data_IF_897370393143
#
_entry.id   IF_897370393143
#
_cell.length_a   1.000
_cell.length_b   1.000
_cell.length_c   1.000
_cell.angle_alpha   90.00
_cell.angle_beta   90.00
_cell.angle_gamma   90.00
#
_symmetry.space_group_name_H-M   'P 1'
#
loop_
_entity.id
_entity.type
_entity.pdbx_description
1 polymer ?
#
# COMPACT_ATOMS: atom_id res chain seq x y z
N UNK A 1 5.72 13.94 -25.06
CA UNK A 1 4.90 14.39 -24.13
C UNK A 1 4.51 13.63 -24.34
N UNK A 2 4.38 12.34 -22.80
CA UNK A 2 3.93 11.35 -22.39
C UNK A 2 2.07 11.79 -21.84
N UNK A 3 1.08 11.04 -22.78
CA UNK A 3 0.20 11.43 -22.73
C UNK A 3 -0.18 11.16 -21.03
N UNK A 4 -1.11 11.97 -20.39
CA UNK A 4 -1.56 11.51 -19.00
C UNK A 4 -2.77 10.84 -19.15
N UNK A 5 -3.27 9.97 -17.64
CA UNK A 5 -4.36 9.29 -17.65
C UNK A 5 -5.05 9.42 -16.07
N UNK A 6 -6.16 9.43 -16.21
CA UNK A 6 -6.43 9.45 -14.57
C UNK A 6 -6.35 8.27 -13.87
N UNK A 7 -6.05 8.42 -12.88
CA UNK A 7 -5.65 7.00 -12.27
C UNK A 7 -7.05 6.06 -11.97
N UNK A 8 -8.29 6.76 -11.86
CA UNK A 8 -9.54 6.02 -11.29
C UNK A 8 -10.18 5.93 -12.69
N UNK A 9 -10.48 6.54 -13.32
CA UNK A 9 -11.03 6.38 -14.62
C UNK A 9 -10.56 5.82 -15.87
N UNK A 10 -9.15 5.86 -15.82
CA UNK A 10 -8.42 5.55 -17.47
C UNK A 10 -8.54 6.33 -18.49
N UNK A 11 -9.31 7.81 -18.14
CA UNK A 11 -9.46 8.77 -19.10
C UNK A 11 -8.37 9.55 -19.49
N UNK A 12 -7.74 9.38 -20.73
CA UNK A 12 -7.00 10.73 -21.07
C UNK A 12 -7.48 12.12 -20.33
N UNK A 13 -6.36 12.73 -19.90
CA UNK A 13 -6.24 14.10 -19.32
C UNK A 13 -5.68 14.96 -20.45
N UNK A 14 -6.37 15.85 -21.15
CA UNK A 14 -6.13 16.64 -22.31
C UNK A 14 -5.35 17.18 -22.37
N UNK A 15 -3.99 18.05 -22.81
CA UNK A 15 -3.03 19.09 -22.67
C UNK A 15 -4.12 20.54 -22.50
N UNK A 16 -3.30 21.43 -21.43
CA UNK A 16 -4.27 22.65 -20.96
C UNK A 16 -5.79 22.37 -20.32
N UNK A 17 -5.80 20.84 -19.85
CA UNK A 17 -6.83 20.53 -19.55
C UNK A 17 -6.55 20.68 -17.36
N UNK A 18 -7.17 21.12 -16.62
CA UNK A 18 -6.89 21.28 -14.74
C UNK A 18 -6.85 19.51 -14.56
N UNK A 19 -5.76 19.08 -13.88
CA UNK A 19 -5.90 18.20 -13.23
C UNK A 19 -5.49 18.03 -12.02
N UNK A 20 -5.48 16.62 -11.18
CA UNK A 20 -4.65 17.00 -9.59
C UNK A 20 -3.84 15.86 -9.80
N UNK A 21 -2.61 16.41 -9.72
CA UNK A 21 -1.20 15.29 -9.41
C UNK A 21 -1.22 14.81 -8.04
N UNK A 22 -1.14 13.77 -7.58
CA UNK A 22 -0.41 13.20 -6.45
C UNK A 22 0.69 12.59 -6.20
N UNK A 23 1.61 13.01 -5.89
CA UNK A 23 3.02 12.80 -5.49
C UNK A 23 2.99 11.41 -4.96
N UNK A 24 3.45 10.26 -4.94
CA UNK A 24 3.72 9.43 -3.69
C UNK A 24 5.16 9.09 -3.86
N UNK A 25 5.94 8.85 -2.16
CA UNK A 25 6.76 8.08 -2.54
C UNK A 25 6.74 6.61 -1.10
N UNK A 26 7.75 5.88 -0.89
CA UNK A 26 8.49 5.25 -0.10
C UNK A 26 9.26 5.24 0.69
N UNK A 27 9.31 5.00 1.96
CA UNK A 27 10.81 5.83 2.39
C UNK A 27 11.05 4.44 3.43
N UNK A 28 12.40 3.93 4.13
CA UNK A 28 12.24 3.15 5.07
C UNK A 28 12.42 4.04 6.43
N UNK A 29 11.89 3.14 7.53
CA UNK A 29 12.11 3.26 8.88
C UNK A 29 12.56 2.56 9.49
N UNK A 30 13.93 3.00 10.52
CA UNK A 30 14.48 2.25 11.72
C UNK A 30 15.64 1.32 10.94
N UNK A 31 15.67 1.77 9.61
CA UNK A 31 16.63 0.83 8.52
C UNK A 31 17.76 2.01 8.26
N UNK A 32 18.93 1.77 8.43
CA UNK A 32 20.16 3.07 8.42
C UNK A 32 21.28 2.16 6.91
N UNK A 33 21.66 2.77 6.12
CA UNK A 33 21.26 4.13 5.64
C UNK A 33 19.72 4.02 5.20
N UNK A 34 18.89 5.53 5.17
CA UNK A 34 17.52 5.49 4.95
C UNK A 34 17.44 5.31 3.25
N UNK A 35 16.55 4.59 2.98
CA UNK A 35 16.74 4.37 1.39
C UNK A 35 14.80 5.00 1.17
N UNK A 36 14.76 5.60 -0.22
CA UNK A 36 13.70 6.29 -0.95
C UNK A 36 13.70 5.63 -1.99
N UNK A 37 12.19 5.36 -2.41
CA UNK A 37 12.01 5.06 -3.67
C UNK A 37 11.39 6.14 -4.54
N UNK A 38 12.24 5.96 -6.15
CA UNK A 38 11.26 7.06 -6.76
C UNK A 38 10.09 7.37 -6.64
N UNK A 39 9.77 9.01 -6.78
CA UNK A 39 8.57 9.40 -6.41
C UNK A 39 7.63 9.52 -7.95
N UNK A 40 6.35 8.88 -7.50
CA UNK A 40 5.51 8.03 -8.53
C UNK A 40 4.39 9.31 -8.71
N UNK A 41 4.40 9.79 -9.74
CA UNK A 41 3.05 10.94 -10.20
C UNK A 41 2.12 10.19 -10.43
N UNK A 42 1.08 10.60 -9.96
CA UNK A 42 -0.59 10.23 -10.33
C UNK A 42 -1.20 11.04 -10.65
N UNK A 43 -2.33 10.69 -11.05
CA UNK A 43 -2.96 12.23 -12.07
C UNK A 43 -4.28 11.85 -11.56
N UNK A 44 -5.51 12.45 -11.00
CA UNK A 44 -6.73 12.48 -11.33
C UNK A 44 -7.51 13.45 -12.08
N UNK A 45 -8.55 13.32 -12.85
CA UNK A 45 -9.25 14.06 -14.14
C UNK A 45 -9.91 15.04 -12.96
N UNK A 46 -11.00 16.53 -12.82
CA UNK A 46 -11.22 17.03 -12.24
C UNK A 46 -12.75 16.84 -10.91
N UNK A 47 -13.60 15.66 -12.10
CA UNK A 47 -14.36 15.04 -11.46
C UNK A 47 -14.03 13.85 -10.13
N UNK A 48 -12.91 12.76 -10.48
CA UNK A 48 -12.56 11.86 -10.02
C UNK A 48 -11.78 12.52 -8.71
N UNK A 49 -11.07 13.88 -9.32
CA UNK A 49 -10.43 14.63 -7.82
C UNK A 49 -11.42 14.97 -6.92
N UNK A 50 -12.28 15.43 -7.13
CA UNK A 50 -13.71 15.70 -5.97
C UNK A 50 -13.68 14.88 -4.87
N UNK A 51 -13.98 13.52 -5.74
CA UNK A 51 -14.11 12.20 -4.90
C UNK A 51 -12.84 11.93 -4.32
N UNK A 52 -12.00 11.96 -4.53
CA UNK A 52 -10.38 11.95 -3.62
C UNK A 52 -10.30 12.70 -2.50
N UNK A 53 -10.70 14.20 -2.69
CA UNK A 53 -11.16 14.67 -1.58
C UNK A 53 -12.78 14.84 -0.33
N UNK A 54 -13.49 14.19 -0.64
CA UNK A 54 -14.72 14.52 -0.66
C UNK A 54 -15.25 13.28 -0.19
N UNK A 55 -15.11 12.18 -0.92
CA UNK A 55 -15.68 10.70 -1.37
C UNK A 55 -14.90 9.56 -0.53
N UNK A 56 -15.69 8.32 -0.54
CA UNK A 56 -15.49 7.31 -0.04
C UNK A 56 -13.65 7.07 -0.75
N UNK A 57 -12.63 6.96 0.09
CA UNK A 57 -10.91 6.51 -0.57
C UNK A 57 -11.17 5.71 -1.95
N UNK A 58 -10.52 5.53 -3.02
CA UNK A 58 -10.38 5.07 -3.98
C UNK A 58 -10.19 4.05 -3.73
N UNK A 59 -10.73 3.05 -3.91
CA UNK A 59 -10.71 1.66 -3.31
C UNK A 59 -9.46 0.97 -4.42
N UNK A 60 -8.30 0.78 -4.09
CA UNK A 60 -7.35 -0.13 -4.18
C UNK A 60 -6.17 1.15 -5.07
N UNK A 61 -6.42 2.03 -5.77
CA UNK A 61 -6.40 2.58 -6.92
C UNK A 61 -4.73 2.83 -6.78
N UNK A 62 -4.54 3.64 -5.17
CA UNK A 62 -3.36 3.88 -4.66
C UNK A 62 -2.26 2.33 -4.20
N UNK A 63 -3.09 1.02 -3.80
CA UNK A 63 -2.34 0.46 -3.31
C UNK A 63 -1.56 -0.26 -4.31
N UNK A 64 -1.69 -0.02 -5.65
CA UNK A 64 -1.16 -0.40 -6.97
C UNK A 64 0.10 -0.07 -6.73
N UNK A 65 -0.39 1.77 -7.12
CA UNK A 65 1.24 2.55 -6.78
C UNK A 65 2.04 2.23 -5.18
N UNK A 66 1.26 2.28 -4.36
CA UNK A 66 2.03 2.06 -3.16
C UNK A 66 3.15 0.32 -3.18
N UNK A 67 2.28 -0.86 -3.87
CA UNK A 67 2.99 -1.68 -4.11
C UNK A 67 4.30 -1.50 -4.66
N UNK A 68 4.18 -0.65 -6.04
CA UNK A 68 5.44 -0.64 -7.38
C UNK A 68 6.91 0.04 -6.57
N UNK A 69 5.98 1.17 -5.57
CA UNK A 69 6.74 1.83 -4.62
C UNK A 69 7.75 1.32 -3.54
N UNK A 70 7.08 -0.41 -3.04
CA UNK A 70 7.39 -0.88 -1.77
C UNK A 70 8.25 -1.76 -3.00
N UNK A 71 8.04 -2.46 -4.00
CA UNK A 71 9.03 -3.41 -4.80
C UNK A 71 10.06 -3.20 -4.86
N UNK A 72 10.07 -1.55 -5.91
CA UNK A 72 10.64 -1.07 -6.64
C UNK A 72 12.27 -0.92 -5.18
N UNK A 73 11.68 -0.49 -4.00
CA UNK A 73 12.46 0.02 -3.02
C UNK A 73 13.65 -1.38 -2.37
N UNK A 74 12.32 -2.74 -2.33
CA UNK A 74 12.97 -4.01 -1.81
C UNK A 74 13.49 -4.58 -3.21
N UNK A 75 13.47 -4.37 -4.04
CA UNK A 75 14.85 -4.82 -5.22
C UNK A 75 15.82 -4.23 -5.46
N UNK A 76 16.09 -2.60 -5.22
CA UNK A 76 16.80 -1.89 -5.40
C UNK A 76 18.57 -2.64 -4.55
N UNK A 77 18.05 -3.35 -3.92
CA UNK A 77 19.47 -3.04 -3.01
C UNK A 77 19.24 -4.30 -1.64
N UNK A 78 19.84 -5.64 -2.24
CA UNK A 78 19.82 -6.58 -1.43
C UNK A 78 20.28 -6.25 0.29
N UNK A 79 21.39 -5.36 0.73
CA UNK A 79 21.99 -4.95 1.72
C UNK A 79 20.25 -4.53 2.58
N UNK A 80 19.70 -3.57 1.70
CA UNK A 80 18.06 -3.16 2.82
C UNK A 80 17.18 -4.37 3.22
N UNK A 81 17.41 -5.17 2.03
CA UNK A 81 16.57 -6.20 2.84
C UNK A 81 17.91 -6.98 4.01
N UNK A 82 18.72 -7.10 3.86
CA UNK A 82 19.35 -8.10 4.96
C UNK A 82 19.59 -7.16 6.69
N UNK A 83 19.37 -5.94 6.36
CA UNK A 83 19.41 -4.71 7.81
C UNK A 83 17.92 -4.75 7.75
N UNK A 84 16.93 -5.02 7.04
CA UNK A 84 15.57 -5.60 7.51
C UNK A 84 15.52 -6.54 8.20
N UNK A 85 16.34 -7.87 7.72
CA UNK A 85 16.09 -8.87 8.40
C UNK A 85 16.39 -8.97 10.11
N UNK A 86 18.02 -8.11 10.04
CA UNK A 86 18.48 -7.98 11.18
C UNK A 86 17.52 -6.93 12.71
N UNK A 87 17.03 -6.07 11.91
CA UNK A 87 15.97 -5.24 12.50
C UNK A 87 15.10 -6.34 13.03
N UNK A 88 14.66 -7.31 12.13
CA UNK A 88 13.39 -7.97 12.93
C UNK A 88 14.04 -9.48 13.50
N UNK A 89 14.88 -9.79 13.50
CA UNK A 89 15.36 -10.79 14.51
C UNK A 89 15.47 -9.84 15.80
N UNK A 90 15.87 -8.75 16.09
CA UNK A 90 16.10 -7.89 17.27
C UNK A 90 14.54 -8.32 18.06
N UNK A 91 13.24 -8.14 17.18
CA UNK A 91 12.14 -8.02 17.87
C UNK A 91 11.64 -9.31 17.94
N UNK A 92 11.91 -10.33 17.10
CA UNK A 92 11.65 -11.89 17.20
C UNK A 92 11.42 -12.42 18.62
N UNK A 93 12.60 -12.26 19.31
CA UNK A 93 12.40 -12.58 20.90
C UNK A 93 11.19 -11.66 21.87
N UNK A 94 10.38 -11.02 20.94
CA UNK A 94 9.56 -10.12 21.68
C UNK A 94 7.98 -10.64 21.23
N UNK A 95 7.93 -11.31 19.94
CA UNK A 95 6.50 -11.77 19.75
C UNK A 95 6.02 -12.89 20.21
N UNK A 96 5.22 -12.44 20.99
CA UNK A 96 4.67 -14.01 21.04
C UNK A 96 4.33 -14.98 20.55
N UNK A 97 4.78 -16.33 20.83
CA UNK A 97 5.44 -17.62 19.94
C UNK A 97 3.87 -17.77 19.57
N UNK A 98 3.39 -17.54 18.13
CA UNK A 98 1.60 -18.34 17.45
C UNK A 98 1.52 -19.92 17.61
N UNK A 99 2.06 -20.15 18.93
CA UNK A 99 1.21 -21.76 18.84
C UNK A 99 0.00 -21.30 18.98
N UNK A 100 -0.48 -21.70 18.20
CA UNK A 100 -2.43 -21.33 18.41
C UNK A 100 -2.78 -22.74 19.60
N UNK A 101 -3.03 -21.38 20.70
CA UNK A 101 -3.62 -22.34 22.16
C UNK A 101 -4.43 -23.14 21.83
N UNK A 102 -4.53 -24.24 21.95
CA UNK A 102 -5.80 -25.69 21.57
C UNK A 102 -7.07 -25.34 21.85
N UNK A 103 -7.37 -24.20 21.11
CA UNK A 103 -9.46 -24.13 21.01
C UNK A 103 -9.75 -25.17 22.08
N UNK A 104 -10.48 -24.94 22.58
CA UNK A 104 -11.50 -25.66 23.45
C UNK A 104 -12.68 -26.38 22.92
N UNK A 105 -12.50 -27.20 21.86
CA UNK A 105 -14.09 -27.69 21.75
C UNK A 105 -15.03 -27.73 22.52
N UNK A 106 -15.35 -26.45 22.04
CA UNK A 106 -16.91 -26.29 22.53
C UNK A 106 -17.92 -27.60 21.87
N UNK A 107 -18.77 -28.28 22.34
CA UNK A 107 -19.44 -29.17 21.88
C UNK A 107 -20.46 -28.50 21.02
N UNK A 108 -20.80 -28.60 19.36
CA UNK A 108 -22.26 -27.82 18.84
C UNK A 108 -23.23 -28.73 19.78
N UNK A 109 -23.93 -27.13 19.81
CA UNK A 109 -25.13 -26.96 20.32
C UNK A 109 -25.90 -26.01 19.32
N UNK A 110 -26.72 -27.00 18.51
CA UNK A 110 -27.46 -26.69 17.63
C UNK A 110 -28.27 -25.15 17.47
N UNK A 111 -28.51 -24.39 16.59
CA UNK A 111 -29.10 -23.00 16.74
C UNK A 111 -29.12 -22.58 15.12
N UNK A 112 -30.51 -23.25 14.66
CA UNK A 112 -31.32 -22.64 13.76
C UNK A 112 -31.28 -21.61 12.67
N UNK A 113 -31.43 -21.36 11.92
CA UNK A 113 -31.34 -20.20 10.91
C UNK A 113 -32.27 -19.97 10.20
N UNK A 114 -33.26 -19.40 10.09
CA UNK A 114 -34.46 -19.24 9.32
C UNK A 114 -33.98 -18.35 8.34
N UNK A 115 -34.07 -18.18 7.03
CA UNK A 115 -34.12 -17.03 5.56
C UNK A 115 -35.09 -16.00 5.90
#
# INVERSE_FOLDING_TARGET
MENLFCLRCNREIEVGHKSVAVYMFAQTVGIRPRQKSSAQRICFCPQCSVSLAMGPPPEGALNLAAWNMIRDLVGADPALNQAAWENLRGVVGLLPSGEPEPVPRRAAAGGYFEF
#
